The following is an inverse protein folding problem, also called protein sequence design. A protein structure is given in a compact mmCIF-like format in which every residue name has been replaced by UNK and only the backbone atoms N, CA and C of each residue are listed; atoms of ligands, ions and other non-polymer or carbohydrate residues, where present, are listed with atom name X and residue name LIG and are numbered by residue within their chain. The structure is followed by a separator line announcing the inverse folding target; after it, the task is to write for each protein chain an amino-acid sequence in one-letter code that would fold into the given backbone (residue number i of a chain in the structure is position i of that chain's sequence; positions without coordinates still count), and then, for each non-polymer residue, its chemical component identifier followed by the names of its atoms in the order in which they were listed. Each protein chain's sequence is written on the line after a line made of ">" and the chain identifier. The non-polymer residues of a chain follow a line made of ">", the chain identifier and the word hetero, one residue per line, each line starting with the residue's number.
data_IF_152729016786
#
_entry.id   IF_152729016786
#
_cell.length_a   1.000
_cell.length_b   1.000
_cell.length_c   1.000
_cell.angle_alpha   90.00
_cell.angle_beta   90.00
_cell.angle_gamma   90.00
#
_symmetry.space_group_name_H-M   'P 1'
#
loop_
_entity.id
_entity.type
_entity.pdbx_description
1 polymer ?
#
# COMPACT_ATOMS: atom_id res chain seq x y z
N UNK A 1 30.71 -44.68 -17.93
CA UNK A 1 30.52 -42.93 -17.67
C UNK A 1 30.01 -42.55 -18.92
N UNK A 2 28.52 -42.13 -18.70
CA UNK A 2 27.31 -41.97 -17.83
C UNK A 2 28.47 -40.18 -17.65
N UNK A 3 27.99 -38.87 -17.95
CA UNK A 3 26.70 -38.50 -18.15
C UNK A 3 26.05 -37.80 -18.91
N UNK A 4 24.95 -37.47 -19.61
CA UNK A 4 23.68 -36.81 -19.32
C UNK A 4 23.36 -36.16 -18.50
N UNK A 5 23.37 -34.71 -18.84
CA UNK A 5 22.68 -33.56 -18.62
C UNK A 5 22.65 -32.75 -19.68
N UNK A 6 21.31 -32.34 -20.24
CA UNK A 6 19.86 -32.13 -19.87
C UNK A 6 19.17 -30.84 -19.76
N UNK A 7 18.66 -30.74 -20.82
CA UNK A 7 17.92 -29.66 -21.17
C UNK A 7 17.53 -28.30 -20.77
N UNK A 8 16.76 -27.39 -21.37
CA UNK A 8 16.65 -26.19 -21.65
C UNK A 8 15.65 -25.49 -20.14
N UNK A 9 15.70 -24.17 -19.63
CA UNK A 9 14.51 -23.88 -19.06
C UNK A 9 14.58 -22.26 -18.95
N UNK A 10 14.55 -21.09 -19.42
CA UNK A 10 12.81 -20.40 -19.08
C UNK A 10 13.35 -19.89 -17.82
N UNK A 11 13.37 -18.86 -17.28
CA UNK A 11 12.76 -17.79 -16.81
C UNK A 11 12.70 -16.47 -16.78
N UNK A 12 11.87 -16.41 -18.25
CA UNK A 12 10.58 -15.24 -18.40
C UNK A 12 10.42 -14.70 -17.32
N UNK A 13 10.40 -12.96 -17.17
CA UNK A 13 10.00 -12.03 -16.70
C UNK A 13 8.57 -12.76 -16.20
N UNK A 14 8.10 -12.84 -15.17
CA UNK A 14 6.72 -13.10 -14.30
C UNK A 14 6.48 -11.84 -14.23
N UNK A 15 5.63 -11.29 -15.57
CA UNK A 15 4.63 -10.44 -15.48
C UNK A 15 3.65 -11.41 -14.68
N UNK A 16 2.90 -10.90 -13.87
CA UNK A 16 1.78 -11.24 -13.11
C UNK A 16 0.73 -10.67 -14.02
N UNK A 17 0.12 -11.61 -15.00
CA UNK A 17 -1.16 -11.58 -15.27
C UNK A 17 -2.41 -11.76 -14.03
N UNK A 18 -2.03 -10.69 -13.08
CA UNK A 18 -3.18 -11.00 -11.95
C UNK A 18 -4.38 -10.77 -12.30
N UNK A 19 -5.52 -12.03 -11.84
CA UNK A 19 -6.46 -11.30 -12.36
C UNK A 19 -7.39 -10.26 -12.26
N UNK A 20 -7.81 -9.59 -12.85
CA UNK A 20 -8.63 -7.99 -12.62
C UNK A 20 -9.45 -8.10 -11.50
N UNK A 21 -9.83 -9.33 -11.13
CA UNK A 21 -10.15 -9.03 -9.33
C UNK A 21 -9.35 -8.90 -8.28
N UNK A 22 -7.57 -9.55 -8.64
CA UNK A 22 -6.74 -9.55 -7.75
C UNK A 22 -6.27 -7.82 -7.31
N UNK A 23 -5.94 -7.43 -8.59
CA UNK A 23 -5.81 -5.61 -8.93
C UNK A 23 -7.01 -5.07 -8.01
N UNK A 24 -8.27 -4.99 -8.19
CA UNK A 24 -9.12 -4.35 -7.47
C UNK A 24 -9.00 -5.06 -6.01
N UNK A 25 -8.92 -5.46 -5.83
CA UNK A 25 -8.87 -6.46 -4.39
C UNK A 25 -7.71 -5.40 -3.74
N UNK A 26 -6.28 -5.49 -3.93
CA UNK A 26 -5.13 -4.95 -3.95
C UNK A 26 -5.59 -3.50 -3.76
N UNK A 27 -6.68 -2.57 -4.73
CA UNK A 27 -6.73 -1.40 -4.43
C UNK A 27 -7.76 -1.03 -3.52
N UNK A 28 -9.09 -1.86 -3.15
CA UNK A 28 -9.54 -2.10 -2.32
C UNK A 28 -9.02 -1.74 -0.59
N UNK A 29 -8.15 -3.01 -0.53
CA UNK A 29 -7.35 -3.22 0.86
C UNK A 29 -6.09 -2.08 0.80
N UNK A 30 -5.77 -0.86 -0.22
CA UNK A 30 -4.82 -0.05 -0.25
C UNK A 30 -5.27 0.85 0.31
N UNK A 31 -7.01 1.08 -0.17
CA UNK A 31 -7.60 2.12 0.55
C UNK A 31 -8.00 2.09 1.81
N UNK A 32 -8.39 0.95 2.12
CA UNK A 32 -8.87 0.02 3.79
C UNK A 32 -7.48 0.63 4.75
N UNK A 33 -6.77 0.35 4.42
CA UNK A 33 -5.68 0.83 4.93
C UNK A 33 -5.40 2.23 5.01
N UNK A 34 -5.44 3.31 4.18
CA UNK A 34 -5.13 4.83 4.10
C UNK A 34 -6.49 5.48 4.95
N UNK A 35 -7.68 4.66 5.13
CA UNK A 35 -8.60 5.08 5.59
C UNK A 35 -8.27 4.94 7.38
N UNK A 36 -7.70 3.85 7.83
CA UNK A 36 -7.86 2.96 8.48
C UNK A 36 -6.47 4.15 9.57
N UNK A 37 -5.63 4.28 8.92
CA UNK A 37 -4.01 5.30 9.01
C UNK A 37 -4.76 6.69 9.54
N UNK A 38 -5.69 7.18 8.60
CA UNK A 38 -5.85 8.95 8.42
C UNK A 38 -6.86 8.84 9.31
N UNK A 39 -7.64 7.75 10.16
CA UNK A 39 -8.83 7.70 11.23
C UNK A 39 -7.55 7.73 12.63
N UNK A 40 -6.27 6.55 12.89
CA UNK A 40 -6.03 6.61 13.41
C UNK A 40 -4.80 8.06 14.11
N UNK A 41 -4.39 8.31 12.74
CA UNK A 41 -3.66 10.04 13.20
C UNK A 41 -4.31 10.85 13.42
N UNK A 42 -5.73 10.97 12.93
CA UNK A 42 -6.99 11.75 13.68
C UNK A 42 -7.08 11.87 14.99
N UNK A 43 -7.23 10.53 15.59
CA UNK A 43 -7.27 10.23 16.93
C UNK A 43 -6.04 10.52 18.12
N UNK A 44 -4.44 10.07 17.33
CA UNK A 44 -3.53 10.17 18.10
C UNK A 44 -3.17 11.84 18.05
N UNK A 45 -3.52 12.51 16.86
CA UNK A 45 -3.61 14.34 17.39
C UNK A 45 -4.78 14.44 18.05
N UNK A 46 -5.81 14.40 18.32
CA UNK A 46 -6.88 14.81 19.47
C UNK A 46 -6.15 14.33 20.59
N UNK A 47 -5.47 13.30 20.84
CA UNK A 47 -4.93 13.02 22.58
C UNK A 47 -3.47 13.81 22.58
N UNK A 48 -2.71 14.44 21.35
CA UNK A 48 -1.46 14.80 21.88
C UNK A 48 -1.33 15.98 22.64
N UNK A 49 -0.49 15.79 23.52
CA UNK A 49 -0.62 17.20 24.45
C UNK A 49 0.40 18.16 23.79
N UNK A 50 1.24 17.71 23.57
CA UNK A 50 2.13 18.43 22.58
C UNK A 50 1.66 18.71 21.13
N UNK A 51 1.80 20.67 21.02
CA UNK A 51 1.03 21.23 19.77
C UNK A 51 1.92 21.12 18.68
N UNK A 52 3.19 20.95 18.88
CA UNK A 52 3.52 20.66 17.60
C UNK A 52 3.70 19.43 17.28
N UNK A 53 3.54 17.91 17.77
CA UNK A 53 3.03 16.57 17.73
C UNK A 53 1.36 16.55 17.02
N UNK A 54 1.06 17.39 17.42
CA UNK A 54 -1.18 17.71 16.73
C UNK A 54 -0.74 18.16 15.43
N UNK A 55 0.15 19.39 15.52
CA UNK A 55 0.23 20.03 14.28
C UNK A 55 0.61 19.09 13.09
N UNK A 56 1.97 18.40 13.47
CA UNK A 56 2.65 17.17 12.55
C UNK A 56 1.33 16.06 12.25
N UNK A 57 1.24 15.15 13.35
CA UNK A 57 0.21 14.53 12.87
C UNK A 57 -1.39 14.52 12.03
N UNK A 58 -1.78 15.86 12.18
CA UNK A 58 -2.90 16.38 11.98
C UNK A 58 -2.44 16.57 10.16
N UNK A 59 -1.23 17.33 9.80
CA UNK A 59 -0.73 17.55 8.29
C UNK A 59 -0.70 16.07 7.69
N UNK A 60 0.21 15.22 8.60
CA UNK A 60 0.63 13.79 8.29
C UNK A 60 -1.21 13.60 7.25
N UNK A 61 -1.72 13.26 8.41
CA UNK A 61 -3.35 12.89 8.10
C UNK A 61 -3.98 13.00 6.72
N UNK A 62 -3.72 14.64 6.69
CA UNK A 62 -4.20 15.52 5.70
C UNK A 62 -3.14 14.81 4.38
N UNK A 63 -2.20 15.00 4.33
CA UNK A 63 -1.02 14.61 3.02
C UNK A 63 -1.80 13.11 2.60
N UNK A 64 -2.14 12.46 3.62
CA UNK A 64 -2.22 10.86 3.46
C UNK A 64 -3.43 11.21 2.48
N UNK A 65 -4.78 11.42 2.98
CA UNK A 65 -5.98 11.79 2.43
C UNK A 65 -5.49 12.44 1.31
N UNK A 66 -4.91 13.20 0.64
CA UNK A 66 -4.78 13.63 -0.59
C UNK A 66 -4.52 13.20 -1.21
N UNK A 67 -3.06 11.99 -0.58
CA UNK A 67 -2.72 10.66 -1.89
C UNK A 67 -3.58 9.82 -2.16
N UNK A 68 -4.21 9.39 -0.99
CA UNK A 68 -5.32 7.95 -1.03
C UNK A 68 -6.71 8.71 -2.10
N UNK A 69 -6.79 10.18 -2.38
CA UNK A 69 -7.72 10.59 -3.03
C UNK A 69 -7.76 10.59 -4.62
N UNK A 70 -5.85 11.10 -4.76
CA UNK A 70 -5.44 11.26 -5.83
C UNK A 70 -5.62 9.55 -6.80
N UNK A 71 -5.23 8.43 -6.11
CA UNK A 71 -5.43 7.40 -6.31
C UNK A 71 -6.43 6.19 -6.46
N UNK A 72 -7.87 7.43 -6.18
CA UNK A 72 -9.10 6.96 -6.75
C UNK A 72 -9.48 6.92 -7.91
N UNK A 73 -9.73 5.51 -8.34
CA UNK A 73 -10.54 5.36 -9.63
C UNK A 73 -12.04 5.91 -10.19
#
# INVERSE_FOLDING_TARGET
>A
MEHSIGTPTNATAHAPLDPPTAAAQARAERQARADWLITELSRLAAQAEDPHDRVRLRRTADSLTRLALAFRP
#
